data_IF_004641822845
#
_entry.id   IF_004641822845
#
_cell.length_a   1.000
_cell.length_b   1.000
_cell.length_c   1.000
_cell.angle_alpha   90.00
_cell.angle_beta   90.00
_cell.angle_gamma   90.00
#
_symmetry.space_group_name_H-M   'P 1'
#
loop_
_entity.id
_entity.type
_entity.pdbx_description
1 polymer ?
#
# COMPACT_ATOMS: atom_id res chain seq x y z
N UNK A 1 22.31 7.28 -22.78
CA UNK A 1 23.26 6.73 -21.99
C UNK A 1 22.41 6.23 -20.49
N UNK A 2 22.30 4.87 -20.59
CA UNK A 2 21.52 4.34 -19.10
C UNK A 2 22.16 4.71 -18.03
N UNK A 3 21.85 5.25 -17.21
CA UNK A 3 22.12 6.09 -15.52
C UNK A 3 22.38 4.83 -14.69
N UNK A 4 23.06 3.83 -14.37
CA UNK A 4 23.06 2.76 -13.77
C UNK A 4 22.89 3.24 -12.23
N UNK A 5 21.38 3.28 -11.45
CA UNK A 5 21.57 3.48 -10.51
C UNK A 5 19.99 3.58 -10.21
N UNK A 6 19.58 3.05 -8.54
CA UNK A 6 17.83 2.61 -8.67
C UNK A 6 18.18 3.84 -7.30
N UNK A 7 17.10 4.40 -7.53
CA UNK A 7 16.46 5.39 -6.07
C UNK A 7 15.66 4.60 -5.53
N UNK A 8 15.71 4.22 -4.57
CA UNK A 8 15.19 3.60 -3.30
C UNK A 8 14.16 4.40 -2.53
N UNK A 9 15.26 5.04 -1.76
CA UNK A 9 14.61 5.77 -0.50
C UNK A 9 14.50 7.27 -1.18
N UNK A 10 12.97 7.21 -1.30
CA UNK A 10 12.87 8.20 -1.86
C UNK A 10 10.95 8.55 -1.53
N UNK A 11 10.67 9.56 -1.42
CA UNK A 11 9.27 10.65 -0.58
C UNK A 11 8.85 11.54 -1.91
N UNK A 12 7.55 10.82 -2.23
CA UNK A 12 6.81 12.00 -2.73
C UNK A 12 5.96 12.32 -2.24
N UNK A 13 4.78 13.15 -3.06
CA UNK A 13 3.55 14.01 -2.10
C UNK A 13 2.66 13.21 -1.56
N UNK A 14 3.12 11.76 -1.23
CA UNK A 14 2.43 10.92 -0.56
C UNK A 14 3.05 10.88 1.09
N UNK A 15 4.35 11.50 0.64
CA UNK A 15 4.73 11.44 2.28
C UNK A 15 4.31 13.26 3.01
N UNK A 16 3.29 12.60 3.11
CA UNK A 16 2.14 14.10 3.12
C UNK A 16 2.66 15.22 4.38
N UNK A 17 2.87 16.13 3.55
CA UNK A 17 3.17 17.69 4.66
C UNK A 17 5.03 17.72 4.38
N UNK A 18 5.52 16.75 4.10
CA UNK A 18 7.04 16.56 3.76
C UNK A 18 7.61 17.00 2.43
N UNK A 19 6.66 16.33 1.23
CA UNK A 19 7.54 16.28 -0.13
C UNK A 19 5.83 16.98 -0.49
N UNK A 20 6.26 17.68 -1.80
CA UNK A 20 5.47 18.66 -2.77
C UNK A 20 6.08 18.42 -4.35
N UNK A 21 6.40 17.09 -4.48
CA UNK A 21 6.75 16.51 -5.74
C UNK A 21 5.99 14.92 -6.07
N UNK A 22 4.69 15.25 -7.15
CA UNK A 22 4.13 13.91 -7.18
C UNK A 22 4.65 12.95 -7.97
N UNK A 23 4.69 11.89 -7.54
CA UNK A 23 5.45 10.33 -7.75
C UNK A 23 5.41 10.42 -9.56
N UNK A 24 5.10 10.75 -10.20
CA UNK A 24 4.84 10.94 -11.61
C UNK A 24 5.87 11.56 -12.44
N UNK A 25 6.16 12.74 -11.57
CA UNK A 25 7.68 13.60 -11.94
C UNK A 25 9.30 12.52 -12.04
N UNK A 26 9.25 11.97 -10.50
CA UNK A 26 9.79 10.98 -9.90
C UNK A 26 10.54 9.40 -11.16
N UNK A 27 9.15 9.03 -11.68
CA UNK A 27 9.03 7.97 -12.63
C UNK A 27 9.62 8.60 -13.97
N UNK A 28 8.75 9.81 -14.45
CA UNK A 28 9.62 10.23 -15.65
C UNK A 28 10.65 10.84 -15.75
N UNK A 29 11.74 11.28 -14.68
CA UNK A 29 12.91 11.50 -14.56
C UNK A 29 13.83 10.52 -14.22
N UNK A 30 13.14 9.36 -13.62
CA UNK A 30 13.79 8.04 -13.88
C UNK A 30 14.13 7.40 -15.10
N UNK A 31 13.16 7.34 -15.94
CA UNK A 31 12.86 7.03 -17.18
C UNK A 31 13.82 8.02 -18.25
N UNK A 32 13.67 9.16 -18.21
CA UNK A 32 15.02 10.28 -18.48
C UNK A 32 16.15 10.23 -18.59
N UNK A 33 16.68 9.10 -17.19
CA UNK A 33 17.47 9.46 -17.33
C UNK A 33 18.01 7.51 -17.59
N UNK A 34 16.82 6.64 -17.99
CA UNK A 34 17.33 5.63 -18.00
C UNK A 34 17.73 4.82 -17.00
N UNK A 35 17.13 4.99 -15.82
CA UNK A 35 17.32 4.43 -14.73
C UNK A 35 16.51 3.14 -14.78
N UNK A 36 16.97 1.98 -14.04
CA UNK A 36 16.01 0.29 -14.73
C UNK A 36 15.02 0.51 -13.42
N UNK A 37 14.76 0.55 -12.82
CA UNK A 37 13.99 0.83 -11.64
C UNK A 37 13.55 2.20 -11.16
N UNK A 38 12.36 1.61 -10.05
CA UNK A 38 12.43 2.99 -8.95
C UNK A 38 11.65 2.38 -7.55
N UNK A 39 12.14 2.77 -6.71
CA UNK A 39 10.85 2.50 -5.38
C UNK A 39 10.90 4.09 -4.62
N UNK A 40 9.55 3.62 -3.75
CA UNK A 40 8.67 4.50 -3.39
C UNK A 40 8.84 4.05 -1.97
N UNK A 41 9.48 5.16 -0.53
CA UNK A 41 10.11 4.90 0.73
C UNK A 41 8.67 5.86 1.43
N UNK A 42 7.59 5.86 1.03
CA UNK A 42 6.76 7.37 1.57
C UNK A 42 6.71 6.98 2.93
N UNK A 43 6.81 8.10 3.83
CA UNK A 43 6.63 8.06 5.50
C UNK A 43 5.84 6.65 6.10
N UNK A 44 5.51 5.84 6.50
CA UNK A 44 4.92 5.02 7.47
C UNK A 44 3.87 4.31 6.53
N UNK A 45 3.61 4.87 5.16
CA UNK A 45 2.68 3.90 4.30
C UNK A 45 2.89 4.11 2.42
N UNK A 46 2.80 3.47 2.44
CA UNK A 46 2.82 3.07 1.00
C UNK A 46 1.68 3.19 -0.16
N UNK A 47 1.65 4.99 0.00
CA UNK A 47 -0.11 5.68 0.08
C UNK A 47 0.33 5.76 -1.59
N UNK A 48 -0.69 5.44 -2.43
CA UNK A 48 -0.79 5.32 -4.38
C UNK A 48 -0.23 4.35 -5.11
N UNK A 49 0.22 2.78 -3.98
CA UNK A 49 1.03 2.14 -5.04
C UNK A 49 0.66 1.35 -6.16
N UNK A 50 -0.50 1.05 -6.00
CA UNK A 50 -1.34 1.18 -7.14
C UNK A 50 -1.02 1.52 -8.43
N UNK A 51 -1.17 3.10 -8.19
CA UNK A 51 -1.30 3.90 -9.11
C UNK A 51 0.05 4.41 -9.59
N UNK A 52 1.26 4.44 -8.48
CA UNK A 52 3.07 4.27 -8.99
C UNK A 52 3.44 2.99 -9.77
N UNK A 53 2.77 1.89 -9.37
CA UNK A 53 3.07 0.25 -10.40
C UNK A 53 2.75 0.84 -11.64
N UNK A 54 1.29 1.45 -12.13
CA UNK A 54 0.84 0.95 -12.89
C UNK A 54 1.64 1.93 -13.80
N UNK A 55 1.49 3.43 -13.41
CA UNK A 55 2.40 4.25 -14.15
C UNK A 55 3.93 3.84 -14.43
N UNK A 56 4.77 3.08 -13.64
CA UNK A 56 5.64 2.80 -13.86
C UNK A 56 5.81 1.30 -15.19
N UNK A 57 4.80 0.74 -14.85
CA UNK A 57 4.45 -0.62 -16.28
C UNK A 57 4.51 0.41 -17.26
N UNK A 58 3.45 1.44 -17.32
CA UNK A 58 3.43 2.23 -18.64
C UNK A 58 4.21 2.81 -19.14
N UNK A 59 5.23 3.24 -17.89
CA UNK A 59 6.89 3.69 -18.65
C UNK A 59 8.28 2.71 -19.18
N UNK A 60 7.82 1.57 -18.55
CA UNK A 60 8.74 0.64 -18.80
C UNK A 60 9.63 0.47 -17.56
N UNK A 61 9.33 1.15 -16.81
CA UNK A 61 10.47 1.08 -15.27
C UNK A 61 9.95 0.07 -14.50
N UNK A 62 10.99 -1.10 -13.45
CA UNK A 62 10.21 -2.13 -13.08
C UNK A 62 9.94 -0.80 -11.33
N UNK A 63 8.63 -1.08 -10.81
CA UNK A 63 8.28 -0.27 -9.80
C UNK A 63 9.01 -1.63 -8.79
N UNK A 64 9.40 -1.04 -7.48
CA UNK A 64 9.98 -1.56 -6.36
C UNK A 64 9.31 -1.37 -5.11
N UNK A 65 7.83 -1.90 -4.50
CA UNK A 65 7.04 -1.48 -3.80
C UNK A 65 8.02 -1.84 -2.47
N UNK A 66 8.23 -0.20 -1.96
CA UNK A 66 8.89 -0.29 -0.61
C UNK A 66 7.96 0.96 0.67
N UNK A 67 8.39 1.04 1.69
CA UNK A 67 7.91 1.93 2.40
C UNK A 67 9.28 2.62 3.44
N UNK A 68 9.47 3.45 3.76
CA UNK A 68 9.94 3.93 5.14
C UNK A 68 9.18 4.01 6.82
N UNK A 69 9.36 2.68 7.36
CA UNK A 69 8.76 2.40 8.61
C UNK A 69 9.13 3.10 9.76
N UNK A 70 8.62 3.17 10.51
CA UNK A 70 8.94 3.83 12.10
C UNK A 70 9.05 2.44 12.81
N UNK A 71 10.04 1.94 13.72
CA UNK A 71 10.33 1.63 14.79
C UNK A 71 10.28 1.77 15.86
N UNK A 72 10.01 1.25 17.33
CA UNK A 72 10.02 1.92 18.98
C UNK A 72 10.41 0.49 19.21
N UNK A 73 11.50 0.76 20.17
CA UNK A 73 11.73 -0.22 21.29
C UNK A 73 10.48 -0.82 22.28
N UNK A 74 9.51 0.08 22.22
CA UNK A 74 8.21 -0.27 23.33
C UNK A 74 6.91 0.12 22.41
N UNK A 75 5.71 -0.92 22.59
CA UNK A 75 5.03 -0.64 22.51
C UNK A 75 3.98 0.02 23.86
N UNK A 76 4.27 -0.48 24.49
CA UNK A 76 3.74 -0.12 25.89
C UNK A 76 3.99 1.23 26.96
N UNK A 77 4.87 2.01 26.21
CA UNK A 77 5.58 3.23 26.68
C UNK A 77 5.38 4.14 25.26
N UNK A 78 4.78 5.13 25.88
CA UNK A 78 4.07 5.93 25.05
C UNK A 78 5.70 7.47 24.63
N UNK A 79 6.87 6.78 24.34
CA UNK A 79 7.73 7.51 23.85
C UNK A 79 7.75 8.12 22.52
N UNK A 80 8.39 8.88 22.34
CA UNK A 80 8.46 9.09 20.70
C UNK A 80 9.80 8.97 20.40
N UNK A 81 10.43 7.62 20.53
CA UNK A 81 11.30 6.93 19.29
C UNK A 81 10.77 6.51 18.50
N UNK A 82 10.79 7.11 17.42
CA UNK A 82 10.71 6.77 15.73
C UNK A 82 11.87 6.62 14.75
N UNK A 83 12.58 5.49 15.05
CA UNK A 83 13.63 4.78 14.70
C UNK A 83 13.15 4.54 12.86
N UNK A 84 13.29 5.59 11.99
CA UNK A 84 14.13 5.10 10.52
C UNK A 84 14.31 3.34 9.50
N UNK A 85 13.54 2.90 9.22
CA UNK A 85 13.78 1.69 8.26
C UNK A 85 13.13 1.58 7.20
N UNK A 86 14.13 1.40 5.95
CA UNK A 86 13.11 1.16 4.92
C UNK A 86 13.01 -0.33 4.65
N UNK A 87 11.67 -1.13 4.31
CA UNK A 87 11.11 -2.16 3.68
C UNK A 87 10.77 -2.04 2.56
N UNK A 88 11.71 -3.10 1.71
CA UNK A 88 11.40 -3.13 0.44
C UNK A 88 10.71 -5.04 0.21
N UNK A 89 9.77 -4.82 -0.81
CA UNK A 89 9.02 -6.51 -0.82
C UNK A 89 9.99 -6.53 -1.64
N UNK A 90 10.15 -7.99 -1.40
CA UNK A 90 11.12 -8.78 -2.80
C UNK A 90 10.53 -9.47 -3.64
N UNK A 91 9.02 -10.20 -3.44
CA UNK A 91 8.39 -10.76 -4.34
C UNK A 91 7.04 -10.20 -4.04
N UNK A 92 5.45 -11.14 -4.58
CA UNK A 92 4.20 -10.68 -4.37
C UNK A 92 3.91 -11.13 -2.98
N UNK A 93 4.52 -12.30 -2.27
CA UNK A 93 4.38 -12.55 -0.49
C UNK A 93 4.77 -11.19 -0.06
N UNK A 94 6.06 -10.65 -0.76
CA UNK A 94 6.34 -9.37 0.32
C UNK A 94 5.71 -8.62 0.51
N UNK A 95 4.90 -8.27 -0.95
CA UNK A 95 3.93 -6.74 -1.37
C UNK A 95 2.40 -7.07 -0.22
N UNK A 96 2.30 -8.49 -0.27
CA UNK A 96 1.38 -8.77 0.94
C UNK A 96 1.48 -8.64 2.48
N UNK A 97 2.92 -9.25 3.02
CA UNK A 97 3.57 -8.76 4.19
C UNK A 97 4.06 -7.57 4.62
N UNK A 98 4.44 -6.75 3.70
CA UNK A 98 4.74 -5.31 3.69
C UNK A 98 3.69 -4.57 4.56
N UNK A 99 2.16 -4.69 3.57
CA UNK A 99 0.98 -4.00 3.70
C UNK A 99 0.64 -4.53 5.11
N UNK A 100 0.41 -5.91 5.37
CA UNK A 100 -0.08 -5.95 6.19
C UNK A 100 0.66 -5.52 7.82
N UNK A 101 2.28 -5.55 7.73
CA UNK A 101 3.38 -4.97 8.78
C UNK A 101 2.64 -3.81 8.74
N UNK A 102 2.62 -2.75 7.49
CA UNK A 102 2.55 -1.11 8.07
C UNK A 102 0.76 -1.26 8.14
N UNK A 103 -0.33 -2.02 8.08
CA UNK A 103 -1.68 -2.42 8.37
C UNK A 103 -2.00 -2.66 9.78
N UNK A 104 -0.69 -3.36 10.35
CA UNK A 104 -0.70 -3.42 11.82
C UNK A 104 0.06 -2.42 12.48
N UNK A 105 0.75 -1.94 12.31
CA UNK A 105 1.52 -0.54 12.89
C UNK A 105 0.82 0.82 13.01
N UNK A 106 -0.34 0.68 12.37
CA UNK A 106 -1.38 1.47 12.49
C UNK A 106 -2.91 1.35 13.51
N UNK A 107 -2.83 0.02 13.99
CA UNK A 107 -3.74 -0.09 15.41
C UNK A 107 -3.40 0.75 16.72
N UNK A 108 -4.26 0.62 16.99
CA UNK A 108 -4.39 1.22 17.88
C UNK A 108 -3.68 0.94 19.45
N UNK A 109 -2.87 0.21 19.51
CA UNK A 109 -1.79 -0.39 20.45
C UNK A 109 -0.46 -0.04 19.96
N UNK A 110 -0.11 0.49 18.45
CA UNK A 110 0.88 0.46 18.12
C UNK A 110 1.19 1.98 17.73
N UNK A 111 0.07 2.69 17.22
CA UNK A 111 0.12 3.96 16.73
C UNK A 111 0.09 4.70 18.20
N UNK A 112 1.18 5.78 18.16
CA UNK A 112 1.78 7.02 18.84
C UNK A 112 2.28 8.23 18.13
N UNK A 113 1.30 9.15 17.90
CA UNK A 113 1.79 9.97 16.59
C UNK A 113 2.33 9.83 15.20
N UNK A 114 2.80 8.53 15.21
CA UNK A 114 3.00 7.87 14.09
C UNK A 114 2.76 6.34 14.30
N UNK A 115 2.63 6.09 13.13
CA UNK A 115 2.14 4.25 13.24
C UNK A 115 3.41 3.40 13.07
N UNK A 116 3.85 2.69 14.22
CA UNK A 116 4.99 2.25 14.39
C UNK A 116 5.23 0.39 14.26
N UNK A 117 6.02 -0.44 14.13
CA UNK A 117 6.46 -1.70 14.48
C UNK A 117 7.66 -1.43 15.56
N UNK A 118 7.16 -2.36 16.74
CA UNK A 118 8.76 -2.79 18.02
C UNK A 118 9.66 -3.51 17.09
N UNK A 119 11.10 -3.30 17.73
CA UNK A 119 11.99 -4.07 17.12
C UNK A 119 11.71 -5.64 17.39
N UNK A 120 11.09 -6.06 18.06
CA UNK A 120 10.74 -7.83 17.95
C UNK A 120 9.77 -8.08 16.78
N UNK A 121 8.91 -7.18 16.01
CA UNK A 121 8.46 -7.10 14.83
C UNK A 121 9.04 -7.08 14.05
N UNK A 122 9.60 -5.88 13.56
CA UNK A 122 10.85 -6.10 12.53
C UNK A 122 11.26 -7.20 12.51
N UNK A 123 12.12 -7.61 13.26
CA UNK A 123 12.97 -8.95 13.63
C UNK A 123 12.28 -9.79 13.03
N UNK A 124 10.92 -10.17 13.14
CA UNK A 124 10.11 -11.41 12.92
C UNK A 124 9.59 -11.11 11.26
N UNK A 125 10.00 -9.96 10.56
CA UNK A 125 9.73 -10.04 9.20
C UNK A 125 10.35 -11.12 8.53
N UNK A 126 9.71 -11.50 7.33
CA UNK A 126 10.21 -13.06 6.65
C UNK A 126 11.67 -12.42 5.82
N UNK A 127 11.86 -13.77 5.24
CA UNK A 127 13.50 -13.02 3.93
C UNK A 127 12.50 -12.35 2.49
N UNK A 128 10.64 -12.77 2.70
CA UNK A 128 10.37 -11.58 1.60
C UNK A 128 10.55 -10.40 1.59
N UNK A 129 11.04 -9.53 2.65
CA UNK A 129 11.30 -8.08 2.84
C UNK A 129 12.75 -7.90 3.06
N UNK A 130 13.09 -6.99 1.96
CA UNK A 130 14.26 -6.76 1.83
C UNK A 130 14.29 -5.46 3.18
N UNK A 131 15.41 -5.49 3.74
CA UNK A 131 15.66 -4.28 4.78
C UNK A 131 17.01 -3.33 4.31
N UNK A 132 16.60 -2.01 4.60
CA UNK A 132 17.95 -1.54 4.93
C UNK A 132 17.83 0.07 6.19
N UNK A 133 19.06 0.22 6.41
CA UNK A 133 19.40 0.82 7.98
C UNK A 133 18.78 2.91 7.77
N UNK A 134 18.13 2.39 6.72
CA UNK A 134 17.57 4.13 6.41
C UNK A 134 18.72 4.99 6.62
N UNK A 135 17.99 6.83 6.93
CA UNK A 135 18.70 7.89 7.29
C UNK A 135 19.53 8.33 8.63
N UNK A 136 19.90 9.20 8.81
CA UNK A 136 20.46 9.90 10.68
C UNK A 136 19.51 9.50 11.48
N UNK A 137 18.17 9.20 11.25
CA UNK A 137 17.07 8.61 12.19
C UNK A 137 17.01 7.19 12.28
N UNK A 138 18.12 6.28 11.94
CA UNK A 138 18.33 4.99 12.06
C UNK A 138 18.19 4.80 13.31
N UNK A 139 17.89 3.18 14.07
CA UNK A 139 17.88 2.80 15.38
C UNK A 139 19.77 2.84 15.32
N UNK A 140 20.51 2.18 14.45
CA UNK A 140 22.01 2.75 14.28
C UNK A 140 22.88 3.46 14.76
N UNK A 141 22.21 4.76 14.17
CA UNK A 141 22.49 6.16 14.80
C UNK A 141 22.06 6.71 16.07
N UNK A 142 21.16 6.09 16.42
CA UNK A 142 20.31 6.87 17.89
C UNK A 142 20.69 5.66 18.66
N UNK A 143 20.75 4.34 18.79
CA UNK A 143 21.26 3.63 20.26
C UNK A 143 22.28 3.22 20.38
N UNK A 144 22.89 3.40 21.83
CA UNK A 144 24.10 3.43 22.08
C UNK A 144 24.66 1.91 21.37
N UNK A 145 25.59 1.42 21.00
CA UNK A 145 26.40 0.39 20.84
C UNK A 145 26.48 -0.76 21.46
N UNK A 146 26.24 -0.57 22.86
CA UNK A 146 26.41 -1.48 23.95
C UNK A 146 24.41 -1.85 24.25
N UNK A 147 23.76 -1.34 23.34
CA UNK A 147 22.17 -1.41 23.45
C UNK A 147 21.71 -3.20 23.46
N UNK A 148 21.30 -3.24 23.90
CA UNK A 148 20.93 -5.25 24.01
C UNK A 148 20.02 -5.51 22.02
N UNK A 149 19.50 -5.14 21.84
CA UNK A 149 19.20 -4.60 20.81
C UNK A 149 19.68 -4.69 19.44
N UNK A 150 20.90 -3.49 19.64
CA UNK A 150 21.70 -3.41 18.42
C UNK A 150 22.60 -4.56 16.90
N UNK A 151 22.60 -5.27 17.86
CA UNK A 151 23.53 -6.48 17.23
C UNK A 151 22.73 -7.17 16.49
N UNK A 152 21.26 -7.50 17.05
CA UNK A 152 20.25 -7.92 16.58
C UNK A 152 20.14 -7.26 15.22
N UNK A 153 19.44 -5.65 15.48
CA UNK A 153 19.02 -5.05 14.34
C UNK A 153 20.31 -5.08 13.35
N UNK A 154 21.68 -5.01 13.50
CA UNK A 154 22.62 -4.91 12.03
C UNK A 154 22.24 -6.26 11.57
N UNK A 155 22.57 -7.14 12.47
CA UNK A 155 22.39 -8.67 11.55
C UNK A 155 20.89 -8.77 10.87
N UNK A 156 20.17 -8.02 11.02
CA UNK A 156 18.75 -8.27 10.47
C UNK A 156 18.51 -7.90 9.47
N UNK A 157 19.25 -5.94 9.44
CA UNK A 157 19.52 -5.28 8.13
C UNK A 157 20.00 -6.31 6.40
N UNK A 158 19.68 -6.28 5.59
CA UNK A 158 19.96 -6.60 4.29
C UNK A 158 21.09 -5.90 3.67
N UNK A 159 21.02 -4.63 4.12
CA UNK A 159 22.08 -3.19 3.52
C UNK A 159 21.64 -2.27 4.62
N UNK A 160 23.50 -1.83 4.61
CA UNK A 160 23.51 -0.63 5.44
C UNK A 160 23.70 0.06 5.04
N UNK A 161 22.65 1.24 4.78
CA UNK A 161 22.52 2.69 4.02
C UNK A 161 23.14 3.82 4.17
N UNK A 162 24.42 4.27 3.20
CA UNK A 162 25.06 5.47 3.83
C UNK A 162 24.64 6.31 2.63
N UNK A 163 24.63 7.40 2.74
CA UNK A 163 23.79 8.89 2.43
C UNK A 163 25.22 9.91 2.16
N UNK A 164 24.78 10.42 1.37
CA UNK A 164 25.99 11.85 0.63
C UNK A 164 25.40 13.11 1.09
N UNK A 165 24.97 13.42 2.35
CA UNK A 165 24.58 14.55 3.12
C UNK A 165 26.14 15.38 3.62
N UNK A 166 25.97 16.51 3.47
CA UNK A 166 27.39 17.07 3.94
C UNK A 166 27.31 17.87 5.17
N UNK A 167 27.08 17.24 6.35
CA UNK A 167 26.94 17.14 7.49
C UNK A 167 27.66 16.43 8.42
N UNK A 168 28.31 16.75 9.94
CA UNK A 168 29.39 16.05 10.76
C UNK A 168 28.87 14.83 11.16
N UNK A 169 27.56 14.66 11.20
CA UNK A 169 26.54 13.41 11.95
C UNK A 169 26.70 12.55 10.91
N UNK A 170 26.33 13.07 9.79
CA UNK A 170 26.46 12.26 8.94
C UNK A 170 28.25 11.47 8.48
N UNK A 171 28.36 12.43 8.13
CA UNK A 171 30.00 11.96 7.94
C UNK A 171 30.40 10.45 8.86
N UNK A 172 30.37 10.81 10.34
CA UNK A 172 30.63 10.08 11.66
C UNK A 172 29.73 8.72 10.99
N UNK A 173 28.18 8.71 10.78
CA UNK A 173 27.60 7.77 10.89
C UNK A 173 28.30 6.67 9.37
N UNK A 174 27.91 7.52 8.18
CA UNK A 174 28.73 6.86 7.24
C UNK A 174 30.47 6.16 7.98
N UNK A 175 31.22 6.52 8.47
CA UNK A 175 32.40 5.70 8.66
C UNK A 175 31.78 4.57 9.95
N UNK A 176 30.73 4.74 11.19
CA UNK A 176 30.36 3.48 11.62
C UNK A 176 29.83 2.49 10.96
N UNK A 177 28.95 3.18 9.89
CA UNK A 177 28.12 2.34 9.05
C UNK A 177 29.32 0.94 8.34
N UNK A 178 30.47 1.74 7.57
CA UNK A 178 31.92 1.21 6.96
C UNK A 178 32.04 -0.18 8.18
N UNK A 179 32.25 0.52 9.46
CA UNK A 179 32.98 -0.29 10.03
C UNK A 179 32.20 -1.49 10.49
N UNK A 180 30.52 -0.78 11.08
CA UNK A 180 29.58 -2.60 10.51
C UNK A 180 29.51 -3.31 9.40
N UNK A 181 29.48 -2.42 8.35
CA UNK A 181 29.50 -3.58 7.45
C UNK A 181 31.25 -4.82 7.14
N UNK A 182 32.09 -3.87 7.52
CA UNK A 182 33.49 -4.96 7.88
C UNK A 182 32.71 -5.91 8.58
N UNK A 183 32.68 -5.02 10.15
CA UNK A 183 32.61 -6.42 11.30
C UNK A 183 31.41 -7.90 10.78
N UNK A 184 30.32 -7.12 10.21
CA UNK A 184 29.45 -7.88 10.46
C UNK A 184 28.62 -8.58 8.75
N UNK A 185 30.09 -8.32 7.62
CA UNK A 185 29.73 -8.64 6.27
C UNK A 185 28.58 -8.38 5.50
N UNK A 186 28.02 -7.44 5.92
CA UNK A 186 27.17 -6.39 5.37
C UNK A 186 27.61 -5.67 4.21
N UNK A 187 26.37 -5.82 3.51
CA UNK A 187 26.60 -4.77 2.08
C UNK A 187 26.68 -3.12 2.55
N UNK A 188 26.75 -2.45 1.73
CA UNK A 188 26.98 -1.34 1.97
C UNK A 188 25.83 -0.67 0.56
N UNK A 189 25.14 0.09 0.79
CA UNK A 189 23.90 0.59 0.00
C UNK A 189 23.56 2.24 0.06
N UNK A 190 23.88 2.54 -1.44
CA UNK A 190 23.53 4.02 -1.54
C UNK A 190 22.19 4.40 -1.43
N UNK A 191 21.56 5.31 -0.30
CA UNK A 191 20.63 5.99 -0.41
C UNK A 191 20.56 7.46 -0.27
N UNK A 192 19.68 8.21 -0.99
CA UNK A 192 19.63 9.51 -1.19
C UNK A 192 18.37 10.31 -0.13
N UNK A 193 17.63 9.37 0.24
CA UNK A 193 16.68 10.05 0.84
C UNK A 193 15.67 11.50 0.39
N UNK A 194 15.61 11.03 -1.11
CA UNK A 194 14.97 12.13 -2.24
C UNK A 194 13.73 12.31 -1.84
N UNK A 195 13.92 13.89 -1.29
CA UNK A 195 12.16 14.73 -0.98
C UNK A 195 11.64 15.79 -1.70
N UNK A 196 12.51 16.16 -3.08
CA UNK A 196 12.47 16.70 -3.88
C UNK A 196 12.73 16.63 -5.67
N UNK A 197 11.79 16.96 -6.55
CA UNK A 197 12.62 16.60 -7.91
C UNK A 197 14.38 17.33 -8.45
N UNK A 198 14.25 18.55 -7.86
CA UNK A 198 14.74 19.36 -8.57
C UNK A 198 15.29 20.67 -7.65
N UNK A 199 16.16 21.70 -7.64
CA UNK A 199 15.89 22.67 -6.57
C UNK A 199 15.04 24.16 -6.87
N UNK A 200 14.18 23.72 -7.70
CA UNK A 200 12.69 24.75 -7.74
C UNK A 200 12.08 23.66 -6.76
N UNK A 201 11.54 22.29 -6.56
CA UNK A 201 10.92 21.69 -5.77
C UNK A 201 11.51 21.79 -4.27
N UNK A 202 12.97 21.60 -4.58
CA UNK A 202 13.76 22.07 -3.03
C UNK A 202 13.16 23.33 -2.17
N UNK A 203 12.63 24.14 -2.85
CA UNK A 203 12.48 25.72 -2.24
C UNK A 203 10.85 25.74 -2.49
N UNK A 204 10.12 24.93 -3.19
CA UNK A 204 8.72 24.64 -2.87
C UNK A 204 8.12 23.98 -1.37
N UNK A 205 9.10 22.74 -1.15
CA UNK A 205 9.43 21.95 0.42
C UNK A 205 9.63 23.09 1.24
N UNK A 206 10.65 23.77 1.47
CA UNK A 206 11.52 25.04 2.29
C UNK A 206 9.85 25.66 2.69
N UNK A 207 9.58 26.22 1.71
CA UNK A 207 7.93 26.95 2.07
C UNK A 207 6.45 26.13 2.10
N UNK A 208 6.62 24.84 2.62
CA UNK A 208 5.80 24.12 2.77
C UNK A 208 5.96 23.78 4.27
N UNK A 209 7.29 23.55 4.58
CA UNK A 209 7.75 23.49 6.00
C UNK A 209 7.80 24.45 7.02
N UNK A 210 7.97 25.70 6.23
CA UNK A 210 7.88 26.90 6.86
C UNK A 210 6.45 27.01 7.03
N UNK A 211 5.15 26.96 6.15
CA UNK A 211 3.81 27.39 6.92
C UNK A 211 3.63 25.76 7.74
N UNK A 212 4.34 24.86 8.04
CA UNK A 212 3.89 23.72 9.27
C UNK A 212 4.31 24.72 10.02
N UNK A 213 5.23 25.35 10.51
CA UNK A 213 6.42 26.06 11.46
C UNK A 213 7.25 24.45 11.65
N UNK A 214 7.76 24.34 10.96
CA UNK A 214 8.67 22.63 10.79
C UNK A 214 9.89 22.87 10.53
N UNK A 215 10.78 22.49 11.47
CA UNK A 215 12.25 22.54 10.82
C UNK A 215 12.47 21.26 11.56
N UNK A 216 13.86 20.85 10.57
CA UNK A 216 14.07 19.35 10.83
C UNK A 216 15.74 19.46 10.99
N UNK A 217 15.71 20.95 11.91
CA UNK A 217 17.58 20.85 12.14
C UNK A 217 18.25 21.73 10.69
N UNK A 218 19.22 20.46 11.03
CA UNK A 218 20.22 20.02 9.85
C UNK A 218 19.72 19.93 8.55
N UNK A 219 18.77 18.85 8.23
CA UNK A 219 18.30 18.38 7.54
C UNK A 219 17.74 19.61 6.74
N UNK A 220 17.41 20.37 6.74
CA UNK A 220 16.58 21.86 6.20
C UNK A 220 17.98 22.45 5.28
N UNK A 221 19.35 22.09 5.20
CA UNK A 221 20.37 22.27 4.79
C UNK A 221 20.29 20.94 3.82
N UNK A 222 20.02 19.97 3.64
CA UNK A 222 20.55 18.94 3.05
C UNK A 222 19.76 19.17 1.38
N UNK A 223 20.66 18.63 0.46
CA UNK A 223 20.24 18.15 -0.87
C UNK A 223 19.91 16.90 -1.14
N UNK A 224 18.53 17.11 -1.08
CA UNK A 224 17.07 16.50 -1.13
C UNK A 224 16.92 15.94 -2.69
N UNK A 225 17.71 16.51 -3.28
CA UNK A 225 16.90 16.48 -5.13
C UNK A 225 17.17 14.76 -5.49
N UNK A 226 16.32 14.73 -6.34
CA UNK A 226 16.53 13.67 -7.17
C UNK A 226 18.01 13.88 -7.62
N UNK A 227 19.01 12.54 -7.92
CA UNK A 227 20.53 12.50 -8.23
C UNK A 227 20.52 11.21 -9.31
N UNK A 228 20.71 11.89 -10.63
CA UNK A 228 21.89 10.96 -11.38
C UNK A 228 22.83 10.20 -10.59
N UNK A 229 23.62 9.23 -11.63
CA UNK A 229 24.60 8.44 -10.69
C UNK A 229 25.93 9.49 -10.30
N UNK A 230 25.75 10.29 -11.77
CA UNK A 230 26.92 11.17 -11.51
C UNK A 230 27.31 12.04 -10.63
N UNK A 231 25.38 12.86 -10.24
CA UNK A 231 25.60 14.06 -9.39
C UNK A 231 25.83 12.85 -7.79
N UNK A 232 25.45 12.25 -7.49
CA UNK A 232 25.27 11.08 -6.74
C UNK A 232 26.61 10.88 -6.32
N UNK A 233 27.73 10.49 -7.13
CA UNK A 233 29.16 10.27 -6.89
C UNK A 233 30.34 11.63 -6.80
N UNK A 234 29.41 12.53 -7.70
CA UNK A 234 30.27 14.03 -7.06
C UNK A 234 29.38 14.55 -5.45
N UNK A 235 28.65 14.04 -5.30
CA UNK A 235 27.97 14.29 -3.91
C UNK A 235 28.58 13.39 -2.63
N UNK A 236 28.91 12.34 -2.78
CA UNK A 236 30.11 11.52 -1.58
C UNK A 236 31.70 12.09 -2.42
N UNK A 237 31.87 12.54 -3.08
CA UNK A 237 33.53 12.71 -3.34
C UNK A 237 33.72 14.23 -2.95
N UNK A 238 32.57 15.38 -2.88
CA UNK A 238 32.51 16.62 -1.91
C UNK A 238 32.47 16.08 -0.53
N UNK A 239 31.81 15.21 0.22
CA UNK A 239 31.68 14.76 1.20
C UNK A 239 32.35 14.50 1.95
N UNK A 240 33.49 13.32 0.87
CA UNK A 240 35.38 12.97 1.10
C UNK A 240 35.64 11.84 2.38
N UNK A 241 34.27 11.32 2.85
CA UNK A 241 34.33 10.60 4.25
C UNK A 241 34.94 8.91 3.89
N UNK A 242 34.43 8.51 2.46
CA UNK A 242 34.23 7.33 2.53
C UNK A 242 35.58 7.02 1.18
N UNK A 243 36.19 5.95 0.95
CA UNK A 243 36.97 5.81 -0.60
C UNK A 243 36.23 6.01 -1.35
N UNK A 244 36.35 6.36 -2.68
CA UNK A 244 35.91 6.11 -3.79
C UNK A 244 35.01 4.63 -4.37
N UNK A 245 36.07 3.52 -4.47
CA UNK A 245 35.27 2.24 -4.06
C UNK A 245 34.38 1.77 -3.85
N UNK A 246 34.72 2.25 -2.40
CA UNK A 246 33.74 2.12 -1.33
C UNK A 246 32.24 2.41 -1.67
N UNK A 247 31.85 3.71 -1.78
CA UNK A 247 30.65 4.90 -2.53
C UNK A 247 30.21 4.46 -3.54
N UNK A 248 31.35 4.31 -4.61
CA UNK A 248 30.60 3.56 -5.66
C UNK A 248 29.69 1.83 -6.04
N UNK A 249 30.59 0.94 -5.23
CA UNK A 249 30.09 -0.60 -4.66
C UNK A 249 28.61 -0.17 -3.45
N UNK A 250 28.36 0.57 -3.18
CA UNK A 250 27.53 1.36 -2.45
C UNK A 250 26.26 1.45 -3.40
N UNK A 251 26.54 2.98 -4.41
CA UNK A 251 25.79 3.09 -5.59
C UNK A 251 25.18 1.85 -6.69
N UNK A 252 26.41 0.71 -6.81
CA UNK A 252 26.25 -0.25 -7.70
C UNK A 252 25.41 -1.62 -6.82
N UNK A 253 24.83 -1.65 -5.66
CA UNK A 253 24.14 -2.59 -4.66
C UNK A 253 22.72 -1.86 -4.61
N UNK A 254 22.65 -0.82 -5.18
CA UNK A 254 21.05 -0.26 -6.06
C UNK A 254 20.49 -1.25 -6.78
N UNK A 255 21.84 -1.38 -7.37
CA UNK A 255 20.98 -2.37 -8.57
C UNK A 255 20.79 -3.90 -8.21
N UNK A 256 22.07 -4.43 -7.17
CA UNK A 256 22.07 -5.44 -6.84
C UNK A 256 20.44 -5.43 -5.82
N UNK A 257 20.03 -4.60 -5.35
CA UNK A 257 19.11 -5.01 -4.72
C UNK A 257 17.87 -4.66 -4.94
N UNK A 258 17.81 -4.00 -6.49
CA UNK A 258 16.94 -4.01 -7.51
C UNK A 258 16.52 -5.66 -8.36
N UNK A 259 17.61 -6.30 -8.39
CA UNK A 259 17.76 -7.81 -8.73
C UNK A 259 17.27 -8.50 -8.33
N UNK A 260 17.19 -8.47 -6.62
CA UNK A 260 16.87 -9.37 -5.90
C UNK A 260 15.00 -9.27 -5.85
N UNK A 261 14.80 -8.30 -6.37
CA UNK A 261 13.24 -8.06 -6.03
C UNK A 261 12.52 -8.52 -7.38
N UNK A 262 11.73 -9.42 -7.66
CA UNK A 262 10.87 -10.43 -8.53
C UNK A 262 9.87 -9.22 -9.34
N UNK A 263 9.10 -9.76 -9.88
CA UNK A 263 8.17 -8.64 -10.98
C UNK A 263 7.19 -9.22 -10.38
N UNK A 264 5.64 -8.43 -9.86
CA UNK A 264 4.68 -8.99 -9.50
C UNK A 264 3.33 -8.18 -10.20
N UNK A 265 2.33 -8.92 -10.45
CA UNK A 265 1.06 -8.79 -11.45
C UNK A 265 0.06 -8.13 -10.46
N UNK A 266 -0.63 -6.97 -10.43
CA UNK A 266 -1.57 -6.36 -9.92
C UNK A 266 -2.74 -6.98 -10.27
N UNK A 267 -3.55 -8.27 -9.33
CA UNK A 267 -5.01 -8.62 -9.57
C UNK A 267 -6.35 -8.00 -9.91
N UNK A 268 -6.62 -7.41 -10.96
CA UNK A 268 -7.37 -6.88 -11.49
C UNK A 268 -8.92 -7.62 -11.70
N UNK A 269 -8.83 -8.77 -10.98
CA UNK A 269 -10.11 -9.60 -11.27
C UNK A 269 -10.90 -9.29 -10.31
N UNK A 270 -12.66 -9.36 -10.61
CA UNK A 270 -13.76 -8.48 -10.05
C UNK A 270 -13.60 -9.85 -8.94
N UNK A 271 -13.90 -9.49 -7.58
CA UNK A 271 -13.61 -10.10 -6.26
C UNK A 271 -15.18 -9.65 -5.55
N UNK A 272 -16.03 -11.21 -5.73
CA UNK A 272 -17.34 -10.84 -5.01
C UNK A 272 -16.91 -11.57 -3.62
N UNK A 273 -17.52 -10.98 -2.21
CA UNK A 273 -17.27 -11.99 -1.04
C UNK A 273 -18.17 -13.04 -1.41
N UNK A 274 -17.14 -13.78 -0.39
CA UNK A 274 -17.29 -15.37 -0.24
C UNK A 274 -17.64 -15.38 1.20
N UNK A 275 -19.04 -15.82 1.60
CA UNK A 275 -19.52 -15.99 3.02
C UNK A 275 -19.68 -17.20 3.74
N UNK A 276 -20.09 -18.13 2.96
CA UNK A 276 -20.43 -19.91 3.23
C UNK A 276 -19.19 -20.26 3.15
N UNK A 277 -18.31 -19.93 2.32
CA UNK A 277 -17.28 -20.70 2.54
C UNK A 277 -16.48 -21.20 1.09
N UNK A 278 -17.69 -21.36 0.08
CA UNK A 278 -17.48 -21.12 -1.65
C UNK A 278 -18.91 -20.69 -2.41
N UNK A 279 -18.53 -20.61 -3.57
CA UNK A 279 -19.41 -19.70 -4.07
C UNK A 279 -20.18 -20.56 -4.46
N UNK A 280 -20.34 -22.03 -4.53
CA UNK A 280 -21.29 -22.74 -4.85
C UNK A 280 -22.58 -22.83 -3.62
N UNK A 281 -21.61 -22.70 -2.35
CA UNK A 281 -22.29 -22.93 -1.10
C UNK A 281 -22.87 -21.63 -0.88
N UNK A 282 -22.38 -20.67 -1.42
CA UNK A 282 -23.38 -18.87 -1.35
C UNK A 282 -24.51 -19.13 -2.49
N UNK A 283 -24.65 -19.43 -3.51
CA UNK A 283 -25.46 -20.19 -4.79
C UNK A 283 -26.57 -21.11 -4.25
N UNK A 284 -26.18 -21.99 -3.16
CA UNK A 284 -26.99 -22.47 -2.55
C UNK A 284 -28.10 -22.07 -1.39
N UNK A 285 -27.49 -21.12 -0.27
CA UNK A 285 -27.86 -20.43 0.45
C UNK A 285 -28.93 -19.22 0.36
N UNK A 286 -28.75 -18.64 -1.05
CA UNK A 286 -28.93 -17.55 -1.54
C UNK A 286 -30.34 -18.14 -2.21
N UNK A 287 -30.21 -19.58 -2.79
CA UNK A 287 -31.47 -19.68 -3.46
C UNK A 287 -32.14 -20.52 -2.37
N UNK A 288 -32.47 -21.13 -1.24
CA UNK A 288 -32.65 -21.19 -0.18
C UNK A 288 -33.62 -20.09 0.00
N UNK A 289 -32.87 -19.28 0.61
CA UNK A 289 -33.12 -17.73 1.52
C UNK A 289 -33.95 -16.96 0.39
N UNK A 290 -34.17 -16.93 -1.20
CA UNK A 290 -34.93 -16.16 -1.64
C UNK A 290 -36.63 -16.82 -2.36
N UNK A 291 -36.36 -18.42 -1.99
CA UNK A 291 -37.24 -19.62 -2.41
C UNK A 291 -38.15 -19.21 -0.77
N UNK A 292 -37.63 -19.36 0.18
CA UNK A 292 -38.28 -18.87 1.57
C UNK A 292 -39.21 -17.75 1.63
N UNK A 293 -38.08 -16.01 1.20
CA UNK A 293 -38.63 -15.05 1.15
C UNK A 293 -40.05 -14.83 0.32
N UNK A 294 -39.54 -15.45 -1.07
CA UNK A 294 -40.55 -14.76 -1.61
C UNK A 294 -42.39 -15.89 -1.40
N UNK A 295 -41.84 -16.85 -0.95
CA UNK A 295 -43.45 -17.92 -0.41
C UNK A 295 -43.59 -16.96 0.97
N UNK A 296 -43.00 -16.00 1.51
CA UNK A 296 -43.55 -15.74 3.02
C UNK A 296 -43.86 -14.41 2.24
N UNK A 297 -43.36 -13.77 0.78
CA UNK A 297 -43.91 -12.33 0.85
C UNK A 297 -45.25 -12.64 -0.27
N UNK A 298 -44.92 -13.61 -0.97
CA UNK A 298 -47.06 -14.37 -1.55
C UNK A 298 -47.81 -14.48 -0.54
N UNK A 299 -47.65 -15.03 0.76
CA UNK A 299 -48.72 -15.46 1.97
C UNK A 299 -49.12 -13.74 2.31
N UNK A 300 -48.27 -13.43 2.71
CA UNK A 300 -48.25 -12.26 2.97
C UNK A 300 -49.17 -10.83 1.95
N UNK A 301 -49.27 -11.52 0.86
CA UNK A 301 -49.81 -10.53 0.07
C UNK A 301 -49.10 -9.16 -0.68
N UNK A 302 -47.84 -9.22 -0.06
CA UNK A 302 -46.75 -8.64 -0.84
C UNK A 302 -46.65 -8.20 -2.38
N UNK A 303 -46.55 -9.84 -2.72
CA UNK A 303 -46.72 -9.98 -4.12
C UNK A 303 -47.83 -10.55 -4.35
N UNK A 304 -48.31 -9.84 -5.21
CA UNK A 304 -50.18 -10.38 -5.66
C UNK A 304 -50.01 -11.96 -6.48
N UNK A 305 -51.02 -12.36 -6.83
CA UNK A 305 -51.07 -13.92 -7.38
C UNK A 305 -50.65 -13.70 -8.30
N UNK A 306 -51.22 -12.91 -9.08
CA UNK A 306 -51.09 -12.09 -10.52
C UNK A 306 -49.71 -12.05 -11.30
N UNK A 307 -49.15 -11.10 -10.89
CA UNK A 307 -47.16 -11.21 -10.52
C UNK A 307 -46.72 -12.95 -10.63
N UNK A 308 -47.00 -13.88 -9.77
CA UNK A 308 -46.36 -14.64 -8.75
C UNK A 308 -45.68 -15.85 -10.17
N UNK A 309 -46.13 -15.87 -11.37
CA UNK A 309 -46.33 -16.15 -12.84
C UNK A 309 -44.64 -15.67 -13.11
N UNK A 310 -44.87 -14.74 -12.74
CA UNK A 310 -43.78 -13.31 -13.80
C UNK A 310 -42.28 -13.50 -12.74
N UNK A 311 -42.86 -13.78 -11.24
CA UNK A 311 -41.77 -13.47 -10.31
C UNK A 311 -40.75 -14.78 -10.37
N UNK A 312 -41.61 -15.63 -10.42
CA UNK A 312 -40.71 -17.05 -10.64
C UNK A 312 -40.05 -17.09 -11.77
N UNK A 313 -40.49 -16.68 -13.11
CA UNK A 313 -39.58 -16.93 -14.43
C UNK A 313 -38.52 -16.22 -13.89
N UNK A 314 -38.90 -14.66 -13.67
CA UNK A 314 -37.39 -14.01 -13.49
C UNK A 314 -36.31 -14.70 -12.13
N UNK A 315 -37.14 -14.80 -11.18
CA UNK A 315 -35.89 -15.07 -10.07
C UNK A 315 -35.28 -16.46 -10.67
N UNK A 316 -35.76 -17.54 -12.14
CA UNK A 316 -35.05 -18.58 -12.25
C UNK A 316 -33.77 -18.03 -13.09
N UNK A 317 -34.42 -17.07 -13.96
CA UNK A 317 -33.14 -16.06 -14.75
C UNK A 317 -31.98 -14.74 -14.13
N UNK A 318 -32.50 -14.44 -13.07
CA UNK A 318 -31.61 -13.53 -11.87
C UNK A 318 -30.70 -14.71 -11.32
N UNK A 319 -30.91 -15.80 -11.16
CA UNK A 319 -30.27 -16.64 -10.25
C UNK A 319 -28.79 -17.17 -11.21
N UNK A 320 -29.54 -17.96 -12.44
CA UNK A 320 -28.43 -17.93 -13.13
C UNK A 320 -27.47 -17.10 -13.37
N UNK A 321 -27.87 -15.71 -13.99
CA UNK A 321 -26.80 -14.58 -14.15
C UNK A 321 -26.36 -14.39 -12.69
N UNK A 322 -26.47 -14.63 -11.65
CA UNK A 322 -25.70 -14.55 -10.10
C UNK A 322 -24.94 -14.95 -10.07
N UNK A 323 -24.76 -17.01 -10.55
CA UNK A 323 -24.60 -18.32 -10.17
C UNK A 323 -23.01 -17.64 -11.11
N UNK A 324 -23.27 -17.55 -12.94
CA UNK A 324 -22.28 -17.17 -13.44
C UNK A 324 -21.17 -16.41 -13.17
N UNK A 325 -21.91 -15.33 -12.94
CA UNK A 325 -21.03 -14.06 -12.53
C UNK A 325 -20.46 -14.46 -11.25
N UNK A 326 -20.64 -15.29 -10.17
CA UNK A 326 -20.21 -15.41 -8.81
C UNK A 326 -20.67 -14.52 -7.71
N UNK A 327 -21.90 -13.86 -7.67
CA UNK A 327 -22.60 -12.91 -7.39
C UNK A 327 -23.21 -12.79 -6.03
N UNK A 328 -23.42 -14.35 -6.41
CA UNK A 328 -24.25 -15.07 -4.77
C UNK A 328 -24.11 -14.23 -3.42
N UNK A 329 -22.75 -14.60 -3.48
CA UNK A 329 -22.14 -13.86 -1.62
C UNK A 329 -22.72 -12.26 -2.09
N UNK A 330 -22.36 -11.77 -2.89
CA UNK A 330 -22.37 -10.15 -2.45
C UNK A 330 -24.42 -10.08 -2.16
N UNK A 331 -25.36 -10.71 -2.98
CA UNK A 331 -26.31 -11.03 -2.70
C UNK A 331 -26.80 -11.08 -1.32
N UNK A 332 -26.34 -12.08 -0.99
CA UNK A 332 -26.50 -12.67 0.46
C UNK A 332 -26.04 -11.36 1.56
N UNK A 333 -24.90 -10.99 1.22
CA UNK A 333 -24.35 -9.44 2.07
C UNK A 333 -25.26 -8.78 2.16
N UNK A 334 -25.72 -8.29 1.24
CA UNK A 334 -26.65 -6.97 0.88
C UNK A 334 -28.21 -7.51 1.87
N UNK A 335 -28.87 -8.38 1.23
CA UNK A 335 -30.00 -8.97 2.18
C UNK A 335 -29.62 -9.03 3.28
N UNK A 336 -28.59 -9.55 4.27
CA UNK A 336 -28.56 -9.76 5.63
C UNK A 336 -27.63 -8.66 6.35
N UNK A 337 -27.25 -7.45 5.97
CA UNK A 337 -27.24 -6.24 6.15
C UNK A 337 -28.51 -5.38 6.28
N UNK A 338 -29.09 -5.67 5.37
CA UNK A 338 -30.31 -4.52 4.81
C UNK A 338 -31.60 -5.41 6.06
N UNK A 339 -31.80 -6.80 6.31
CA UNK A 339 -32.51 -7.30 7.11
C UNK A 339 -31.96 -7.15 8.58
N UNK A 340 -30.92 -7.13 8.91
CA UNK A 340 -30.26 -6.78 10.20
C UNK A 340 -30.42 -5.59 10.90
N UNK A 341 -30.31 -4.03 9.64
CA UNK A 341 -31.03 -3.13 9.90
C UNK A 341 -32.64 -2.84 10.37
N UNK A 342 -33.19 -3.24 9.12
CA UNK A 342 -34.67 -3.33 9.78
C UNK A 342 -34.94 -4.27 11.17
N UNK A 343 -34.03 -4.94 11.68
CA UNK A 343 -34.68 -6.05 12.84
C UNK A 343 -34.02 -4.94 14.08
N UNK A 344 -32.78 -4.11 14.00
CA UNK A 344 -32.34 -3.22 14.84
C UNK A 344 -33.00 -1.77 14.86
N UNK A 345 -33.86 -1.48 14.15
CA UNK A 345 -34.51 -0.41 14.14
C UNK A 345 -33.69 0.85 13.38
N UNK A 346 -32.85 0.47 12.55
CA UNK A 346 -31.92 1.15 11.71
C UNK A 346 -32.24 1.64 10.49
N UNK A 347 -32.90 3.13 10.26
CA UNK A 347 -33.07 3.62 9.06
C UNK A 347 -32.46 3.15 8.37
N UNK A 348 -33.26 3.06 7.00
CA UNK A 348 -32.33 2.79 5.98
C UNK A 348 -33.27 3.26 4.87
N UNK A 349 -32.81 3.63 3.09
CA UNK A 349 -33.46 3.89 2.20
C UNK A 349 -34.46 2.65 1.56
N UNK A 350 -35.25 3.24 0.47
CA UNK A 350 -35.77 1.92 -0.07
C UNK A 350 -35.56 1.45 -1.04
N UNK A 351 -34.26 1.95 -1.34
CA UNK A 351 -32.35 1.07 -2.39
C UNK A 351 -32.50 2.08 -3.61
N UNK A 352 -31.60 2.48 -4.02
CA UNK A 352 -31.01 2.99 -5.13
C UNK A 352 -30.13 2.73 -6.73
N UNK A 353 -30.04 3.07 -7.48
CA UNK A 353 -29.88 2.57 -8.81
C UNK A 353 -29.81 1.78 -9.48
N UNK A 354 -29.50 0.85 -10.09
CA UNK A 354 -29.99 -0.08 -11.39
C UNK A 354 -30.89 -1.47 -10.31
N UNK A 355 -30.17 -1.82 -9.13
CA UNK A 355 -30.44 -2.59 -8.70
C UNK A 355 -32.37 -2.83 -8.74
N UNK A 356 -32.74 -1.56 -8.20
CA UNK A 356 -34.09 -1.70 -8.69
C UNK A 356 -34.80 -2.41 -9.52
N UNK A 357 -34.03 -2.70 -10.73
CA UNK A 357 -34.49 -3.88 -11.29
C UNK A 357 -34.83 -5.37 -10.97
N UNK A 358 -34.00 -5.60 -10.33
CA UNK A 358 -34.02 -7.13 -9.73
C UNK A 358 -35.19 -7.41 -8.79
N UNK A 359 -35.72 -8.77 -9.38
CA UNK A 359 -36.96 -9.31 -8.56
C UNK A 359 -36.00 -9.90 -7.35
N UNK A 360 -35.14 -10.63 -7.37
CA UNK A 360 -34.00 -11.57 -6.55
C UNK A 360 -33.80 -10.36 -5.47
N UNK A 361 -33.37 -9.42 -5.45
CA UNK A 361 -33.27 -7.81 -4.48
C UNK A 361 -34.75 -7.36 -3.84
N UNK A 362 -35.92 -7.46 -4.96
CA UNK A 362 -37.02 -6.93 -4.00
C UNK A 362 -37.67 -8.11 -3.14
N UNK A 363 -37.13 -9.15 -3.58
CA UNK A 363 -37.65 -10.86 -2.14
C UNK A 363 -36.87 -10.89 -1.28
N UNK A 364 -35.70 -10.67 -1.43
CA UNK A 364 -34.74 -10.78 -0.38
C UNK A 364 -34.42 -9.00 0.18
N UNK A 365 -35.48 -8.25 0.24
CA UNK A 365 -35.67 -6.98 1.30
C UNK A 365 -34.24 -6.00 1.09
N UNK A 366 -33.51 -6.38 0.29
CA UNK A 366 -32.50 -5.68 -0.55
C UNK A 366 -33.20 -4.06 -0.52
N UNK A 367 -34.18 -4.34 -1.51
CA UNK A 367 -34.97 -2.99 -2.05
C UNK A 367 -36.26 -2.61 -1.52
N UNK A 368 -37.39 -2.11 -1.56
CA UNK A 368 -38.67 -1.93 -1.14
C UNK A 368 -39.32 -1.69 -2.29
N UNK A 369 -38.83 -1.55 -3.58
CA UNK A 369 -39.56 -1.18 -4.61
C UNK A 369 -40.11 -2.40 -5.65
N UNK A 370 -41.24 -2.56 -5.63
CA UNK A 370 -41.64 -3.28 -6.55
C UNK A 370 -41.12 -3.59 -7.63
N UNK A 371 -40.36 -4.13 -8.89
CA UNK A 371 -40.13 -4.23 -9.83
C UNK A 371 -40.92 -4.30 -10.91
N UNK A 372 -42.11 -5.50 -10.89
CA UNK A 372 -42.73 -5.80 -11.70
C UNK A 372 -44.01 -4.24 -12.01
N UNK A 373 -43.85 -3.50 -10.73
CA UNK A 373 -45.48 -2.06 -10.87
C UNK A 373 -44.67 -1.90 -11.30
N UNK A 374 -43.53 -1.10 -11.42
CA UNK A 374 -42.16 -0.02 -11.85
C UNK A 374 -42.29 -0.48 -13.07
N UNK A 375 -41.96 -1.51 -14.03
CA UNK A 375 -41.23 -2.51 -14.99
C UNK A 375 -40.29 -1.34 -15.31
N UNK A 376 -39.73 -2.24 -14.33
CA UNK A 376 -37.95 -1.67 -13.88
C UNK A 376 -37.03 -3.03 -15.00
N UNK A 377 -36.16 -2.93 -15.50
CA UNK A 377 -35.45 -3.87 -16.16
C UNK A 377 -34.16 -4.45 -15.42
N UNK A 378 -34.12 -5.97 -15.07
CA UNK A 378 -32.55 -6.57 -14.48
C UNK A 378 -31.70 -6.23 -15.72
N UNK A 379 -31.59 -6.43 -16.87
CA UNK A 379 -30.62 -6.42 -17.49
C UNK A 379 -29.38 -4.72 -17.40
N UNK A 380 -30.71 -4.11 -16.93
CA UNK A 380 -30.03 -2.84 -16.63
C UNK A 380 -28.90 -2.59 -15.12
N UNK A 381 -28.92 -3.34 -13.52
CA UNK A 381 -28.82 -3.99 -12.70
C UNK A 381 -27.56 -4.78 -13.17
N UNK A 382 -27.35 -6.17 -13.64
CA UNK A 382 -26.72 -7.24 -13.54
C UNK A 382 -27.23 -7.91 -15.29
N UNK A 383 -26.23 -8.53 -15.96
CA UNK A 383 -26.65 -9.14 -17.11
C UNK A 383 -24.80 -10.06 -17.36
N UNK A 384 -24.88 -10.92 -18.23
CA UNK A 384 -23.86 -12.06 -18.33
C UNK A 384 -22.64 -11.33 -19.21
N UNK A 385 -22.49 -10.22 -19.77
CA UNK A 385 -21.50 -9.44 -20.36
C UNK A 385 -21.01 -8.09 -19.55
N UNK A 386 -21.17 -8.01 -18.37
CA UNK A 386 -21.64 -7.00 -17.67
C UNK A 386 -20.04 -7.33 -16.95
N UNK A 387 -18.60 -6.57 -17.20
CA UNK A 387 -17.23 -6.48 -16.58
C UNK A 387 -17.02 -5.86 -15.27
N UNK A 388 -17.49 -5.30 -14.86
CA UNK A 388 -17.64 -4.34 -13.78
C UNK A 388 -18.82 -4.66 -12.47
N UNK A 389 -17.96 -4.38 -11.79
CA UNK A 389 -18.52 -4.60 -10.05
C UNK A 389 -20.23 -3.50 -10.27
N UNK A 390 -21.15 -4.32 -9.98
CA UNK A 390 -22.82 -3.50 -10.36
C UNK A 390 -22.23 -2.43 -9.10
N UNK A 391 -23.14 -1.06 -9.18
CA UNK A 391 -22.98 -0.37 -7.99
C UNK A 391 -23.98 -1.06 -6.61
#
# INVERSE_FOLDING_TARGET
MTDNLVIYHLHSDNSLLDSCTGYKLYIDRAAELGQPAIAFSEHGKPLNWVKKKMYCDEKGIKYIHGVEIYLTESLNEKVRDNYHTVLIARNEQGVKELNLAVSKSCDKDHFYYVNRLSFDEFLKLSNNIITTSACLASPLNKLPVDHPMYESLVKRYDFLEIQSHDCQEQRDFNVHLAELAKKYSKPLIAGTDTHSLDKYKAECRKILLKYKNKSYGDEDTYDLTYKSREELDAAFARQGVLPPELYRQAMDNTLVMADMVEPFELDASIKYPILYGSSEEDSRIETERVDRMFKEKLEAGIIPPEQEKGFRSALTEERRVFEKLGMSGFMLCMSELICWCKENNIPIGPGRGSVGGSRTAFVTDIIECNPEQWHTVFSRFCNEDRKEIGD
#
